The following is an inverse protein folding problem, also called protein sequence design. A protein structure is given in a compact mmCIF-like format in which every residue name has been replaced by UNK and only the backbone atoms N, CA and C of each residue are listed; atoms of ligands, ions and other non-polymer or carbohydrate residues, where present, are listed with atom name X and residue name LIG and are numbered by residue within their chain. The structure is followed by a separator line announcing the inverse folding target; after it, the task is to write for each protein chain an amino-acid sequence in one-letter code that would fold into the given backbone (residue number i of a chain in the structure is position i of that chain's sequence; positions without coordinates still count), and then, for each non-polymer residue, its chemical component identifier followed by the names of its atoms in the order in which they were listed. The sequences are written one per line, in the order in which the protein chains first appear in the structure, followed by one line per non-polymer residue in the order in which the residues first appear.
data_IF_547108094273
#
_entry.id   IF_547108094273
#
_cell.length_a   1.000
_cell.length_b   1.000
_cell.length_c   1.000
_cell.angle_alpha   90.00
_cell.angle_beta   90.00
_cell.angle_gamma   90.00
#
_symmetry.space_group_name_H-M   'P 1'
#
loop_
_entity.id
_entity.type
_entity.pdbx_description
1 polymer ?
#
# COMPACT_ATOMS: atom_id res chain seq x y z
N UNK A 1 20.24 -26.14 43.77
CA UNK A 1 18.67 -26.04 42.95
C UNK A 1 18.55 -25.44 41.90
N UNK A 2 18.15 -25.87 40.91
CA UNK A 2 18.42 -26.00 39.73
C UNK A 2 16.53 -24.81 39.65
N UNK A 3 16.71 -23.65 39.41
CA UNK A 3 15.21 -23.25 39.63
C UNK A 3 15.41 -23.96 37.85
N UNK A 4 14.18 -24.26 38.03
CA UNK A 4 13.28 -24.82 36.99
C UNK A 4 12.76 -23.67 35.94
N UNK A 5 13.62 -23.52 34.78
CA UNK A 5 12.92 -22.31 33.99
C UNK A 5 12.05 -22.74 33.28
N UNK A 6 10.93 -21.87 33.92
CA UNK A 6 9.34 -22.37 32.94
C UNK A 6 9.38 -21.83 31.54
N UNK A 7 9.39 -23.17 30.74
CA UNK A 7 9.59 -23.33 29.33
C UNK A 7 8.21 -22.02 29.40
N UNK A 8 7.98 -20.92 28.78
CA UNK A 8 7.03 -20.56 28.03
C UNK A 8 6.48 -21.30 26.89
N UNK A 9 5.32 -22.14 26.67
CA UNK A 9 5.49 -22.33 25.65
C UNK A 9 5.01 -21.12 24.59
N UNK A 10 4.93 -21.57 23.59
CA UNK A 10 4.34 -20.45 22.27
C UNK A 10 3.27 -20.00 22.49
N UNK A 11 2.64 -18.85 22.80
CA UNK A 11 1.00 -18.56 22.72
C UNK A 11 1.10 -17.90 20.91
N UNK A 12 -0.10 -18.20 20.55
CA UNK A 12 -0.19 -17.46 19.17
C UNK A 12 -0.55 -16.10 19.08
N UNK A 13 -0.34 -15.45 18.59
CA UNK A 13 -1.38 -13.73 18.88
C UNK A 13 -2.56 -13.81 18.18
N UNK A 14 -3.32 -13.44 19.33
CA UNK A 14 -4.60 -13.61 19.41
C UNK A 14 -4.98 -11.81 20.15
N UNK A 15 -5.08 -10.86 19.18
CA UNK A 15 -5.41 -9.73 19.55
C UNK A 15 -7.15 -9.79 19.29
N UNK A 16 -7.71 -8.75 20.51
CA UNK A 16 -9.20 -8.67 20.65
C UNK A 16 -9.84 -8.27 19.29
N UNK A 17 -11.01 -8.98 18.83
CA UNK A 17 -11.55 -8.75 17.48
C UNK A 17 -12.08 -6.97 17.52
N UNK A 18 -11.69 -6.54 16.60
CA UNK A 18 -12.76 -5.34 16.46
C UNK A 18 -14.19 -5.37 15.80
N UNK A 19 -14.73 -4.76 16.88
CA UNK A 19 -15.98 -4.63 16.37
C UNK A 19 -16.83 -3.20 15.18
N UNK A 20 -18.37 -3.68 14.73
CA UNK A 20 -18.45 -2.55 14.03
C UNK A 20 -19.08 -1.11 14.57
N UNK A 21 -19.03 -1.22 15.81
CA UNK A 21 -18.97 -0.19 16.92
C UNK A 21 -17.73 0.92 17.25
N UNK A 22 -16.50 0.23 17.02
CA UNK A 22 -15.16 0.82 16.92
C UNK A 22 -14.57 1.02 15.99
N UNK A 23 -15.06 0.41 14.93
CA UNK A 23 -14.33 1.13 13.73
C UNK A 23 -14.26 2.70 13.40
N UNK A 24 -15.58 3.40 13.36
CA UNK A 24 -15.05 4.81 13.73
C UNK A 24 -14.56 5.49 14.72
N UNK A 25 -13.66 4.86 15.33
CA UNK A 25 -13.45 5.79 16.83
C UNK A 25 -11.86 5.32 16.26
N UNK A 26 -11.49 4.27 15.76
CA UNK A 26 -10.18 3.78 15.91
C UNK A 26 -9.50 4.63 14.58
N UNK A 27 -8.02 4.31 14.45
CA UNK A 27 -7.22 5.03 13.24
C UNK A 27 -6.72 3.91 12.96
N UNK A 28 -7.24 3.56 11.46
CA UNK A 28 -6.63 2.50 11.04
C UNK A 28 -5.35 2.95 10.24
N UNK A 29 -3.97 2.65 10.56
CA UNK A 29 -2.78 2.63 10.01
C UNK A 29 -2.23 1.80 9.28
N UNK A 30 -2.03 2.41 8.19
CA UNK A 30 -1.54 1.33 6.82
C UNK A 30 0.19 2.42 5.98
N UNK A 31 0.27 1.50 5.17
CA UNK A 31 1.62 1.88 4.45
C UNK A 31 3.17 1.10 4.60
N UNK A 32 4.28 2.08 3.87
CA UNK A 32 5.45 1.23 3.72
C UNK A 32 5.84 1.08 2.47
N UNK A 33 5.18 1.85 1.38
CA UNK A 33 5.49 0.94 -0.04
C UNK A 33 5.23 2.45 -0.96
N UNK A 34 4.20 3.04 -1.02
CA UNK A 34 4.35 4.14 -2.05
C UNK A 34 3.37 5.46 -1.35
N UNK A 35 4.38 6.14 -1.14
CA UNK A 35 3.68 7.59 -0.40
C UNK A 35 2.79 8.55 -0.88
N UNK A 36 2.65 8.53 -2.04
CA UNK A 36 1.63 9.08 -3.20
C UNK A 36 0.27 8.29 -3.00
N UNK A 37 0.74 7.04 -3.64
CA UNK A 37 -0.83 6.20 -3.44
C UNK A 37 -1.46 6.50 -2.31
N UNK A 38 -0.73 5.82 -0.62
CA UNK A 38 -1.26 5.44 0.58
C UNK A 38 -1.64 7.08 0.45
N UNK A 39 -1.09 8.73 0.21
CA UNK A 39 -1.61 9.46 1.07
C UNK A 39 -3.13 9.86 0.19
N UNK A 40 -3.37 9.33 -1.32
CA UNK A 40 -4.37 9.17 -1.66
C UNK A 40 -5.54 8.17 -0.83
N UNK A 41 -5.21 7.04 -0.77
CA UNK A 41 -5.94 5.73 0.00
C UNK A 41 -6.33 6.38 1.31
N UNK A 42 -5.63 7.35 2.10
CA UNK A 42 -6.22 7.64 3.00
C UNK A 42 -7.92 8.56 2.66
N UNK A 43 -8.05 9.01 1.66
CA UNK A 43 -8.82 9.72 1.36
C UNK A 43 -10.48 8.91 0.83
N UNK A 44 -9.80 8.06 -0.11
CA UNK A 44 -10.46 6.47 0.41
C UNK A 44 -10.99 6.28 1.31
N UNK A 45 -10.56 5.97 2.31
CA UNK A 45 -11.09 5.63 3.76
C UNK A 45 -12.19 6.69 4.46
N UNK A 46 -11.48 7.69 4.43
CA UNK A 46 -12.33 8.95 4.79
C UNK A 46 -13.87 9.34 4.28
N UNK A 47 -13.97 8.95 2.76
CA UNK A 47 -14.78 9.16 1.71
C UNK A 47 -15.81 7.96 2.77
N UNK A 48 -15.18 6.62 2.81
CA UNK A 48 -16.21 5.74 3.28
C UNK A 48 -16.67 5.88 4.79
N UNK A 49 -15.80 7.27 5.84
CA UNK A 49 -16.41 7.37 7.14
C UNK A 49 -14.88 6.29 8.28
N UNK A 50 -14.39 5.69 7.78
CA UNK A 50 -12.80 5.56 8.42
C UNK A 50 -11.83 7.01 8.56
N UNK A 51 -11.36 6.52 9.37
CA UNK A 51 -10.54 7.75 10.08
C UNK A 51 -9.02 6.52 9.63
N UNK A 52 -8.20 7.34 8.30
CA UNK A 52 -6.77 6.57 8.21
C UNK A 52 -5.80 7.55 8.22
N UNK A 53 -4.92 6.87 8.74
CA UNK A 53 -3.36 7.46 8.20
C UNK A 53 -1.82 6.78 8.01
N UNK A 54 -1.55 7.26 7.19
CA UNK A 54 -0.23 6.34 6.37
C UNK A 54 0.43 6.86 7.47
N UNK A 55 1.41 5.00 7.91
CA UNK A 55 2.76 6.01 8.16
C UNK A 55 3.67 6.45 7.85
N UNK A 56 4.50 7.36 8.14
CA UNK A 56 5.47 8.00 7.45
C UNK A 56 6.44 7.07 6.25
N UNK A 57 7.23 7.66 5.88
CA UNK A 57 8.07 7.35 4.70
C UNK A 57 9.63 6.65 5.79
N UNK A 58 9.37 5.17 5.57
CA UNK A 58 10.55 4.59 6.29
C UNK A 58 11.88 5.19 6.34
N UNK A 59 12.70 4.92 7.09
CA UNK A 59 13.90 5.66 7.41
C UNK A 59 14.85 4.73 8.29
N UNK A 60 16.18 5.13 7.74
CA UNK A 60 17.21 4.39 8.39
C UNK A 60 17.00 3.57 9.95
N UNK A 61 16.86 4.67 10.69
CA UNK A 61 16.52 4.16 12.49
C UNK A 61 15.44 2.98 12.28
N UNK A 62 14.45 3.16 11.05
CA UNK A 62 13.38 2.22 10.96
C UNK A 62 13.75 0.56 10.98
N UNK A 63 14.77 0.64 9.74
CA UNK A 63 15.72 -0.52 9.73
C UNK A 63 15.93 -0.97 10.89
N UNK A 64 17.50 -0.09 11.53
CA UNK A 64 17.67 -0.77 12.32
C UNK A 64 17.06 -1.27 14.03
N UNK A 65 15.89 -0.46 14.16
CA UNK A 65 15.03 -0.81 15.33
C UNK A 65 14.32 -2.35 14.72
N UNK A 66 13.91 -2.17 13.46
CA UNK A 66 13.73 -3.52 12.52
C UNK A 66 13.96 -4.66 12.57
N UNK A 67 15.25 -4.52 12.82
CA UNK A 67 16.78 -5.73 12.73
C UNK A 67 16.61 -5.89 14.03
N UNK A 68 16.68 -5.20 15.20
CA UNK A 68 16.44 -5.59 16.55
C UNK A 68 15.40 -6.14 16.82
N UNK A 69 14.12 -5.58 16.84
CA UNK A 69 12.64 -6.12 17.27
C UNK A 69 12.35 -7.46 16.63
N UNK A 70 13.02 -8.07 14.96
CA UNK A 70 12.36 -8.55 14.24
C UNK A 70 13.39 -10.39 14.07
N UNK A 71 13.04 -11.02 13.65
CA UNK A 71 13.93 -12.29 13.36
C UNK A 71 15.24 -12.02 12.64
N UNK A 72 16.26 -12.80 13.08
CA UNK A 72 18.01 -12.77 12.31
C UNK A 72 17.39 -13.38 10.79
N UNK A 73 17.96 -12.26 10.19
CA UNK A 73 18.00 -13.12 8.64
C UNK A 73 16.88 -12.63 7.73
N UNK A 74 15.68 -11.58 7.91
CA UNK A 74 14.82 -11.01 7.71
C UNK A 74 15.50 -10.28 6.08
N UNK A 75 14.48 -10.02 5.09
CA UNK A 75 14.91 -9.21 4.47
C UNK A 75 14.75 -8.22 4.11
N UNK A 76 15.83 -7.14 3.64
CA UNK A 76 15.34 -5.72 3.98
C UNK A 76 14.21 -4.86 4.04
N UNK A 77 13.32 -5.24 2.99
CA UNK A 77 11.39 -4.53 3.10
C UNK A 77 11.36 -4.65 4.50
N UNK A 78 11.32 -6.24 4.97
CA UNK A 78 10.90 -6.70 6.53
C UNK A 78 11.25 -6.09 7.49
N UNK A 79 12.91 -5.98 7.59
CA UNK A 79 13.35 -4.74 8.35
C UNK A 79 12.51 -3.35 8.58
N UNK A 80 12.47 -2.93 7.74
CA UNK A 80 12.23 -1.57 7.24
C UNK A 80 10.33 -1.10 7.85
N UNK A 81 9.36 -1.89 7.33
CA UNK A 81 8.11 -1.99 7.17
C UNK A 81 7.90 -2.27 8.96
N UNK A 82 8.86 -3.06 9.91
CA UNK A 82 9.03 -3.80 10.91
C UNK A 82 8.80 -2.35 11.75
N UNK A 83 10.08 -2.16 11.44
CA UNK A 83 10.38 -0.83 12.13
C UNK A 83 9.49 0.39 12.19
N UNK A 84 9.35 0.11 10.89
CA UNK A 84 8.63 1.72 11.00
C UNK A 84 7.08 2.00 11.71
N UNK A 85 6.95 0.51 11.48
CA UNK A 85 5.23 0.57 12.79
C UNK A 85 5.52 0.58 14.51
N UNK A 86 7.06 -0.02 14.27
CA UNK A 86 7.42 -0.36 15.88
C UNK A 86 7.43 1.06 16.52
N UNK A 87 8.60 1.62 15.49
CA UNK A 87 8.72 3.05 15.86
C UNK A 87 7.72 4.45 16.11
N UNK A 88 7.14 3.92 15.00
CA UNK A 88 5.47 4.64 15.37
C UNK A 88 4.87 4.13 16.60
N UNK A 89 4.03 3.61 17.13
CA UNK A 89 3.86 2.94 18.10
C UNK A 89 4.51 3.25 19.30
N UNK A 90 5.75 3.07 19.62
CA UNK A 90 6.78 3.30 20.52
C UNK A 90 6.42 4.43 20.71
N UNK A 91 6.63 5.72 19.51
CA UNK A 91 6.89 6.98 19.79
C UNK A 91 5.20 7.43 20.74
N UNK A 92 3.81 6.70 19.90
CA UNK A 92 2.84 7.00 20.32
C UNK A 92 2.73 6.73 21.79
N UNK A 93 3.22 5.19 21.99
CA UNK A 93 3.20 4.55 23.64
C UNK A 93 3.35 5.57 24.51
N UNK A 94 4.42 6.28 24.13
CA UNK A 94 5.53 7.15 24.87
C UNK A 94 4.50 8.31 25.25
N UNK A 95 3.79 9.14 24.51
CA UNK A 95 2.85 10.18 24.69
C UNK A 95 1.44 9.52 25.50
N UNK A 96 0.52 8.64 25.24
CA UNK A 96 -0.38 8.49 25.19
C UNK A 96 -0.65 6.80 26.09
N UNK A 97 0.32 6.22 26.42
CA UNK A 97 0.62 4.97 27.08
C UNK A 97 0.41 3.54 26.33
N UNK A 98 0.35 2.55 26.43
CA UNK A 98 0.44 1.35 25.84
C UNK A 98 -1.01 0.58 25.41
N UNK A 99 -1.94 0.95 26.45
CA UNK A 99 -3.34 0.23 26.13
C UNK A 99 -4.47 1.84 25.51
N UNK A 100 -3.50 2.86 25.51
CA UNK A 100 -4.77 3.77 24.59
C UNK A 100 -4.05 3.54 23.21
N UNK A 101 -2.97 3.01 22.86
CA UNK A 101 -2.22 2.86 21.80
C UNK A 101 -3.04 1.73 21.29
N UNK A 102 -3.29 0.72 21.83
CA UNK A 102 -4.05 -0.36 21.16
C UNK A 102 -5.19 -0.33 21.16
N UNK A 103 -5.97 0.32 21.82
CA UNK A 103 -7.33 0.77 21.51
C UNK A 103 -7.27 1.98 21.01
N UNK A 104 -6.36 3.07 20.45
CA UNK A 104 -6.71 3.68 19.34
C UNK A 104 -6.82 3.48 17.79
N UNK A 105 -5.55 2.58 17.96
CA UNK A 105 -5.28 2.19 16.44
C UNK A 105 -5.38 0.42 15.61
N UNK A 106 -5.62 0.49 14.54
CA UNK A 106 -5.55 -1.05 14.11
C UNK A 106 -4.44 -0.51 12.88
N UNK A 107 -3.38 -1.50 12.49
CA UNK A 107 -2.64 -1.63 11.85
C UNK A 107 -3.55 -2.57 10.87
N UNK A 108 -3.19 -2.17 9.18
CA UNK A 108 -3.85 -3.11 8.03
C UNK A 108 -2.50 -3.09 7.14
N UNK A 109 -2.06 -4.63 6.90
CA UNK A 109 -1.38 -5.03 6.11
C UNK A 109 -2.17 -6.11 5.29
N UNK A 110 -0.75 -6.37 4.06
CA UNK A 110 -1.54 -7.36 3.10
C UNK A 110 -0.58 -8.29 3.31
N UNK A 111 -1.06 -9.66 3.00
CA UNK A 111 0.19 -10.91 2.74
C UNK A 111 -0.30 -11.43 1.52
N UNK A 112 0.73 -12.35 1.12
CA UNK A 112 0.54 -13.43 0.07
C UNK A 112 1.20 -14.67 0.51
N UNK A 113 0.64 -15.71 -0.05
CA UNK A 113 1.19 -17.23 -0.20
C UNK A 113 2.30 -17.15 -1.74
N UNK A 114 3.48 -17.58 -1.51
CA UNK A 114 4.18 -17.75 -2.90
C UNK A 114 5.90 -17.72 -2.40
N UNK A 115 6.94 -17.56 -3.44
CA UNK A 115 8.01 -17.31 -3.21
C UNK A 115 8.83 -15.87 -2.53
N UNK A 116 7.99 -14.68 -2.32
CA UNK A 116 8.02 -14.13 -1.77
C UNK A 116 7.72 -13.88 -0.08
N UNK A 117 8.90 -13.36 1.03
CA UNK A 117 8.47 -13.91 1.97
C UNK A 117 7.87 -12.50 2.50
N UNK A 118 7.28 -11.77 1.60
CA UNK A 118 5.54 -10.47 2.39
C UNK A 118 4.82 -11.51 3.11
N UNK A 119 4.41 -12.80 2.31
CA UNK A 119 3.33 -13.56 3.20
C UNK A 119 4.26 -13.84 4.78
N UNK A 120 4.98 -13.27 5.21
CA UNK A 120 5.26 -13.60 6.65
C UNK A 120 5.84 -11.95 7.37
N UNK A 121 5.51 -11.41 6.57
CA UNK A 121 5.74 -10.01 7.27
C UNK A 121 5.02 -9.80 8.61
N UNK A 122 3.60 -9.85 8.24
CA UNK A 122 2.91 -9.63 9.85
C UNK A 122 3.12 -10.85 10.95
N UNK A 123 4.00 -11.51 10.71
CA UNK A 123 5.06 -12.42 11.52
C UNK A 123 5.91 -11.42 12.41
N UNK A 124 6.45 -11.06 11.54
CA UNK A 124 7.91 -10.22 12.30
C UNK A 124 7.09 -9.00 13.00
N UNK A 125 5.80 -8.26 12.65
CA UNK A 125 5.10 -7.27 13.35
C UNK A 125 4.60 -7.99 14.59
N UNK A 126 4.17 -9.21 14.52
CA UNK A 126 3.69 -9.78 16.15
C UNK A 126 4.67 -10.09 16.53
N UNK A 127 6.17 -10.31 16.08
CA UNK A 127 7.24 -10.67 17.23
C UNK A 127 7.75 -9.05 17.92
N UNK A 128 8.02 -8.24 16.82
CA UNK A 128 7.88 -6.72 17.22
C UNK A 128 7.44 -6.20 17.75
N UNK A 129 5.96 -6.48 17.94
CA UNK A 129 5.00 -6.14 18.86
C UNK A 129 4.91 -6.78 20.50
N UNK A 130 5.80 -8.07 20.47
CA UNK A 130 5.61 -8.65 21.63
C UNK A 130 6.63 -8.21 22.61
N UNK A 131 8.04 -7.60 21.30
CA UNK A 131 9.40 -7.06 22.03
C UNK A 131 9.57 -5.61 22.42
N UNK A 132 7.77 -5.01 22.10
CA UNK A 132 7.60 -4.10 22.77
C UNK A 132 6.88 -3.98 23.61
N UNK A 133 6.18 -5.04 24.51
CA UNK A 133 5.31 -5.13 25.31
C UNK A 133 3.64 -4.76 24.79
N UNK A 134 3.52 -4.55 23.33
CA UNK A 134 2.45 -4.15 22.71
C UNK A 134 1.55 -5.42 22.51
N UNK A 135 1.25 -6.48 22.85
CA UNK A 135 0.73 -7.84 22.60
C UNK A 135 -0.83 -7.17 22.46
N UNK A 136 -1.07 -6.46 22.88
CA UNK A 136 -2.94 -5.95 22.94
C UNK A 136 -2.64 -5.19 21.20
N UNK A 137 -2.06 -4.78 20.73
CA UNK A 137 -2.34 -4.04 19.38
C UNK A 137 -2.90 -5.17 18.22
N UNK A 138 -3.58 -4.41 17.45
CA UNK A 138 -4.41 -5.07 16.99
C UNK A 138 -3.66 -4.92 15.42
N UNK A 139 -3.36 -6.36 14.74
CA UNK A 139 -3.33 -6.47 13.37
C UNK A 139 -4.37 -7.44 12.34
N UNK A 140 -4.18 -6.66 11.27
CA UNK A 140 -5.42 -6.52 9.95
C UNK A 140 -4.77 -6.80 9.14
N UNK A 141 -4.99 -8.45 8.93
CA UNK A 141 -3.76 -8.96 7.59
C UNK A 141 -5.28 -9.27 7.11
N UNK A 142 -4.86 -8.88 5.93
CA UNK A 142 -5.43 -9.18 3.91
C UNK A 142 -4.89 -10.21 3.53
N UNK A 143 -5.47 -11.23 3.63
CA UNK A 143 -4.32 -13.18 2.85
C UNK A 143 -5.33 -12.69 1.69
N UNK A 144 -4.57 -13.57 0.27
CA UNK A 144 -5.54 -13.69 -0.82
C UNK A 144 -6.07 -15.26 -0.35
N UNK A 145 -6.37 -15.61 -0.06
CA UNK A 145 -6.79 -17.06 0.46
C UNK A 145 -7.80 -16.62 1.62
N UNK A 146 -7.79 -15.96 2.68
CA UNK A 146 -8.83 -15.76 3.13
C UNK A 146 -8.44 -14.52 4.26
N UNK A 147 -9.44 -13.63 3.84
CA UNK A 147 -9.40 -12.67 5.25
C UNK A 147 -9.06 -13.25 6.41
N UNK A 148 -7.71 -12.72 6.96
CA UNK A 148 -7.85 -13.14 8.24
C UNK A 148 -8.26 -12.71 9.43
N UNK A 149 -9.33 -13.75 9.73
CA UNK A 149 -10.83 -13.13 10.23
C UNK A 149 -10.30 -13.23 11.92
N UNK A 150 -9.29 -13.21 12.27
CA UNK A 150 -8.42 -12.49 13.72
C UNK A 150 -9.33 -11.29 14.11
N UNK A 151 -9.07 -10.49 13.36
CA UNK A 151 -9.42 -8.89 14.00
C UNK A 151 -10.53 -8.70 13.20
N UNK A 152 -11.26 -9.61 12.04
CA UNK A 152 -12.10 -9.39 11.56
C UNK A 152 -13.46 -10.20 11.53
N UNK A 153 -13.37 -10.72 12.77
CA UNK A 153 -14.21 -11.76 13.65
C UNK A 153 -15.57 -10.72 14.15
N UNK A 154 -15.34 -9.62 14.62
CA UNK A 154 -15.96 -8.72 14.46
C UNK A 154 -16.91 -7.62 13.37
N UNK A 155 -16.49 -8.12 12.63
CA UNK A 155 -16.63 -7.04 11.21
C UNK A 155 -16.70 -5.79 11.34
N UNK A 156 -15.60 -5.37 11.95
CA UNK A 156 -15.21 -3.68 12.18
C UNK A 156 -14.84 -3.20 10.78
N UNK A 157 -14.28 -3.56 9.95
CA UNK A 157 -13.53 -3.17 8.60
C UNK A 157 -14.43 -3.76 7.40
N UNK A 158 -15.15 -3.62 6.34
CA UNK A 158 -16.09 -3.93 5.45
C UNK A 158 -15.13 -3.73 4.23
N UNK A 159 -14.34 -4.50 3.41
CA UNK A 159 -13.84 -4.50 2.00
C UNK A 159 -14.89 -4.70 0.92
N UNK A 160 -15.54 -2.97 1.04
CA UNK A 160 -16.88 -2.71 -0.01
C UNK A 160 -16.30 -2.44 -1.62
N UNK A 161 -17.26 -2.64 -2.22
CA UNK A 161 -17.06 -2.76 -3.41
C UNK A 161 -16.12 -1.26 -3.79
N UNK A 162 -16.89 0.01 -3.30
CA UNK A 162 -16.48 1.46 -3.19
C UNK A 162 -14.81 1.37 -2.43
N UNK A 163 -14.62 0.39 -1.53
CA UNK A 163 -13.36 0.94 -0.97
C UNK A 163 -11.95 -0.17 -2.21
N UNK A 164 -12.84 -1.30 -2.43
CA UNK A 164 -11.75 -2.13 -3.77
C UNK A 164 -11.67 -0.99 -4.85
N UNK A 165 -12.51 -0.71 -5.25
CA UNK A 165 -12.50 0.27 -6.93
C UNK A 165 -11.61 1.79 -6.25
N UNK A 166 -12.15 2.47 -5.15
CA UNK A 166 -11.24 3.26 -4.71
C UNK A 166 -10.12 3.24 -4.53
N UNK A 167 -9.98 2.14 -4.38
CA UNK A 167 -8.11 2.12 -4.39
C UNK A 167 -7.52 1.78 -5.03
N UNK A 168 -7.96 0.93 -6.32
CA UNK A 168 -7.47 0.39 -7.42
C UNK A 168 -7.63 1.83 -8.25
N UNK A 169 -8.37 2.68 -8.23
CA UNK A 169 -8.39 4.14 -9.28
C UNK A 169 -7.40 5.30 -8.50
N UNK A 170 -6.91 4.76 -6.91
CA UNK A 170 -6.22 5.42 -6.04
C UNK A 170 -4.42 4.98 -7.07
N UNK A 171 -4.19 4.09 -7.11
CA UNK A 171 -3.28 3.54 -7.27
C UNK A 171 -2.58 4.15 -8.70
N UNK A 172 -4.15 4.10 -10.03
CA UNK A 172 -4.30 4.16 -11.46
C UNK A 172 -3.59 5.48 -11.24
N UNK A 173 -4.53 6.22 -10.66
CA UNK A 173 -4.04 7.96 -10.71
C UNK A 173 -2.81 8.23 -10.28
N UNK A 174 -2.48 7.54 -9.37
CA UNK A 174 -0.47 7.90 -8.69
C UNK A 174 0.31 7.28 -9.27
N UNK A 175 -0.12 6.55 -10.03
CA UNK A 175 1.00 5.44 -11.33
C UNK A 175 1.25 6.41 -12.21
N UNK A 176 0.08 6.90 -12.54
CA UNK A 176 -0.08 8.20 -13.84
C UNK A 176 0.80 9.43 -13.16
N UNK A 177 0.21 9.95 -12.15
CA UNK A 177 1.01 11.15 -11.73
C UNK A 177 2.92 10.47 -11.35
N UNK A 178 3.17 9.70 -11.10
CA UNK A 178 4.58 9.61 -10.80
C UNK A 178 5.36 9.30 -12.32
N UNK A 179 4.36 8.83 -13.41
CA UNK A 179 4.67 8.75 -14.85
C UNK A 179 5.26 10.58 -15.10
N UNK A 180 4.44 11.21 -15.04
CA UNK A 180 4.64 12.33 -15.75
C UNK A 180 5.67 13.41 -14.81
N UNK A 181 5.71 12.65 -13.18
CA UNK A 181 6.86 13.26 -12.71
C UNK A 181 8.46 12.90 -12.70
N UNK A 182 8.35 11.91 -13.48
CA UNK A 182 10.32 10.87 -13.65
C UNK A 182 10.22 11.34 -15.35
N UNK A 183 9.35 11.50 -16.13
CA UNK A 183 9.64 12.27 -16.91
C UNK A 183 9.53 13.69 -17.53
N UNK A 184 9.38 14.48 -16.14
CA UNK A 184 9.23 16.00 -16.28
C UNK A 184 10.63 16.40 -15.61
N UNK A 185 11.04 15.86 -14.33
CA UNK A 185 11.57 16.43 -13.35
C UNK A 185 13.13 16.43 -14.16
N UNK A 186 13.91 15.61 -15.17
CA UNK A 186 15.10 15.37 -15.41
C UNK A 186 15.24 16.34 -16.24
N UNK A 187 14.19 17.15 -16.87
CA UNK A 187 14.60 17.95 -17.78
C UNK A 187 13.45 19.36 -17.40
N UNK A 188 13.51 19.52 -15.88
CA UNK A 188 12.51 21.25 -15.67
C UNK A 188 14.19 21.67 -15.77
N UNK A 189 13.56 23.55 -16.43
CA UNK A 189 14.08 24.28 -16.08
C UNK A 189 14.55 24.92 -14.99
N UNK A 190 13.40 25.07 -14.18
CA UNK A 190 13.63 25.46 -12.74
C UNK A 190 13.76 24.28 -11.92
N UNK A 191 14.53 24.37 -11.11
CA UNK A 191 14.75 23.23 -10.25
C UNK A 191 13.45 23.35 -8.89
N UNK A 192 12.98 22.13 -8.66
CA UNK A 192 12.10 21.66 -7.89
C UNK A 192 10.39 22.33 -8.44
N UNK A 193 10.93 22.44 -9.72
CA UNK A 193 8.90 22.73 -9.89
C UNK A 193 8.16 21.57 -10.50
N UNK A 194 8.81 20.40 -10.95
CA UNK A 194 8.16 19.24 -10.74
C UNK A 194 7.68 18.79 -9.22
N UNK A 195 8.64 18.74 -8.23
CA UNK A 195 8.35 18.51 -7.26
C UNK A 195 7.24 19.09 -6.57
N UNK A 196 6.92 20.38 -6.34
CA UNK A 196 5.72 21.61 -6.13
C UNK A 196 4.47 20.77 -6.98
N UNK A 197 4.52 20.60 -8.24
CA UNK A 197 3.17 20.41 -8.98
C UNK A 197 3.12 19.24 -8.25
N UNK A 198 3.77 18.01 -8.49
CA UNK A 198 3.45 16.66 -8.08
C UNK A 198 2.60 16.99 -6.46
N UNK A 199 3.40 17.88 -5.47
CA UNK A 199 2.81 18.11 -3.73
C UNK A 199 1.39 18.42 -4.58
N UNK A 200 1.27 19.41 -5.02
CA UNK A 200 -0.23 20.28 -5.44
C UNK A 200 -1.22 18.89 -6.31
N UNK A 201 -1.04 18.10 -6.49
CA UNK A 201 -1.75 17.43 -7.77
C UNK A 201 -1.61 16.04 -6.81
N UNK A 202 -1.60 15.71 -5.61
CA UNK A 202 -1.45 14.94 -4.58
C UNK A 202 -2.29 15.17 -3.96
N UNK A 203 -2.35 16.52 -3.42
CA UNK A 203 -3.16 17.07 -2.46
C UNK A 203 -4.51 17.55 -3.46
N UNK A 204 -4.43 17.82 -4.60
CA UNK A 204 -5.73 17.51 -5.42
C UNK A 204 -6.19 16.32 -5.40
N UNK A 205 -5.68 15.23 -5.99
CA UNK A 205 -6.01 14.08 -6.08
C UNK A 205 -6.82 13.48 -4.02
N UNK A 206 -6.63 13.66 -3.23
CA UNK A 206 -6.83 13.27 -2.17
C UNK A 206 -8.35 14.24 -1.84
N UNK A 207 -8.49 15.41 -2.44
CA UNK A 207 -9.82 16.16 -2.59
C UNK A 207 -10.65 15.53 -2.95
N UNK A 208 -10.46 14.94 -4.91
CA UNK A 208 -11.11 14.35 -5.34
C UNK A 208 -11.77 13.34 -4.87
N UNK A 209 -10.73 12.02 -4.00
CA UNK A 209 -11.37 10.92 -3.72
C UNK A 209 -11.63 10.97 -2.36
N UNK A 210 -11.78 12.12 -1.55
CA UNK A 210 -12.60 12.23 -0.98
C UNK A 210 -13.83 12.85 -0.41
N UNK A 211 -14.35 13.65 -2.07
CA UNK A 211 -15.56 13.86 -1.97
C UNK A 211 -15.90 12.87 -3.35
N UNK A 212 -15.72 12.17 -3.77
CA UNK A 212 -16.58 11.07 -4.82
C UNK A 212 -17.42 10.51 -4.40
N UNK A 213 -18.09 10.69 -5.32
CA UNK A 213 -19.91 10.19 -4.92
C UNK A 213 -20.44 8.79 -5.20
N UNK A 214 -19.59 7.90 -4.83
CA UNK A 214 -19.89 6.53 -4.92
C UNK A 214 -20.95 5.47 -3.90
N UNK A 215 -21.11 6.45 -3.11
CA UNK A 215 -21.21 5.86 -1.85
C UNK A 215 -22.32 4.72 -1.76
N UNK A 216 -22.93 4.59 -2.87
CA UNK A 216 -24.06 3.53 -3.00
C UNK A 216 -23.80 2.23 -2.54
N UNK A 217 -25.04 1.67 -2.57
CA UNK A 217 -24.56 -0.15 -2.54
C UNK A 217 -24.72 -0.89 -3.74
N UNK A 218 -24.06 -2.37 -3.35
CA UNK A 218 -24.55 -3.24 -4.40
C UNK A 218 -23.82 -2.28 -5.25
N UNK A 219 -24.48 -2.82 -6.43
CA UNK A 219 -24.12 -2.28 -8.35
C UNK A 219 -23.69 -1.25 -8.92
N UNK A 220 -24.44 -0.39 -7.74
CA UNK A 220 -24.66 1.08 -8.32
C UNK A 220 -22.83 1.67 -8.45
N UNK A 221 -21.86 1.65 -7.81
CA UNK A 221 -20.26 2.09 -7.18
C UNK A 221 -19.65 1.72 -8.44
N UNK A 222 -19.80 -0.13 -8.80
CA UNK A 222 -19.12 -0.75 -10.44
C UNK A 222 -19.53 0.56 -11.31
N UNK A 223 -20.94 0.41 -11.52
CA UNK A 223 -21.89 1.08 -13.12
C UNK A 223 -21.05 2.33 -12.56
N UNK A 224 -20.74 3.15 -11.33
CA UNK A 224 -20.69 4.45 -11.82
C UNK A 224 -19.10 4.53 -12.05
N UNK A 225 -17.90 4.17 -11.54
CA UNK A 225 -16.99 3.63 -12.05
C UNK A 225 -16.36 3.41 -13.23
N UNK A 226 -17.44 2.22 -13.89
CA UNK A 226 -17.03 2.01 -15.10
C UNK A 226 -17.91 2.90 -16.45
N UNK A 227 -19.21 4.09 -16.08
CA UNK A 227 -19.46 4.74 -16.73
C UNK A 227 -19.06 6.32 -16.69
N UNK A 228 -18.59 6.39 -15.76
CA UNK A 228 -17.87 7.86 -15.67
C UNK A 228 -16.29 8.43 -15.74
N UNK A 229 -16.25 9.77 -16.14
CA UNK A 229 -15.37 10.28 -16.85
C UNK A 229 -14.36 10.90 -15.36
N UNK A 230 -15.08 10.94 -14.37
CA UNK A 230 -14.67 11.29 -12.99
C UNK A 230 -13.04 11.58 -12.47
N UNK A 231 -12.48 10.02 -12.45
CA UNK A 231 -11.22 9.89 -12.00
C UNK A 231 -10.43 10.70 -14.02
N UNK A 232 -10.86 10.31 -14.93
CA UNK A 232 -10.00 10.99 -16.37
C UNK A 232 -10.23 12.29 -16.24
N UNK A 233 -10.89 12.82 -15.94
CA UNK A 233 -11.12 14.44 -15.86
C UNK A 233 -10.26 14.93 -14.96
N UNK A 234 -10.00 14.26 -13.43
CA UNK A 234 -9.12 14.89 -12.48
C UNK A 234 -7.78 14.36 -12.94
N UNK A 235 -7.17 13.74 -13.86
CA UNK A 235 -5.80 13.40 -14.30
C UNK A 235 -5.57 14.05 -15.73
N UNK A 236 -6.47 14.52 -16.34
CA UNK A 236 -6.19 15.66 -16.88
C UNK A 236 -5.69 16.69 -17.07
N UNK A 237 -6.91 17.08 -15.45
CA UNK A 237 -6.59 18.64 -15.22
C UNK A 237 -4.69 18.38 -14.51
N UNK A 238 -4.12 17.39 -13.83
CA UNK A 238 -2.94 17.04 -13.60
C UNK A 238 -1.81 17.32 -14.66
N UNK A 239 -2.52 16.56 -15.92
CA UNK A 239 -1.74 16.43 -16.90
C UNK A 239 -1.30 17.87 -17.60
N UNK A 240 -2.23 19.00 -16.98
CA UNK A 240 -2.20 20.25 -17.72
C UNK A 240 -1.55 21.21 -17.15
N UNK A 241 -1.12 20.70 -15.47
CA UNK A 241 -0.17 21.71 -14.60
C UNK A 241 1.28 21.17 -15.02
N UNK A 242 1.24 19.85 -15.39
CA UNK A 242 2.72 19.73 -16.26
C UNK A 242 2.99 19.99 -17.07
N UNK A 243 2.16 20.41 -18.24
CA UNK A 243 2.54 20.81 -19.19
C UNK A 243 2.84 22.50 -19.48
N UNK A 244 2.77 23.10 -17.95
CA UNK A 244 2.91 24.06 -18.05
C UNK A 244 3.91 24.15 -17.47
N UNK A 245 4.93 22.98 -16.91
CA UNK A 245 5.90 23.28 -16.30
C UNK A 245 7.67 23.90 -17.83
N UNK A 246 8.09 24.39 -17.55
CA UNK A 246 9.20 24.68 -18.46
C UNK A 246 10.22 23.38 -18.48
N UNK A 247 10.63 22.55 -19.32
CA UNK A 247 11.57 21.76 -19.95
C UNK A 247 12.39 21.80 -20.84
N UNK A 248 13.49 21.63 -20.25
CA UNK A 248 14.73 21.52 -22.01
C UNK A 248 15.11 20.20 -21.75
N UNK A 249 14.33 19.56 -23.28
CA UNK A 249 14.51 18.19 -23.99
C UNK A 249 15.43 18.33 -25.44
N UNK A 250 16.23 19.53 -25.29
CA UNK A 250 17.49 19.59 -26.40
C UNK A 250 18.47 18.44 -25.75
N UNK A 251 18.95 18.17 -24.69
CA UNK A 251 19.82 17.29 -23.85
C UNK A 251 18.84 15.85 -23.82
N UNK A 252 19.60 15.02 -24.91
CA UNK A 252 18.25 13.42 -24.55
C UNK A 252 19.41 12.75 -23.32
N UNK A 253 18.59 12.41 -22.51
CA UNK A 253 18.75 11.58 -21.31
C UNK A 253 18.72 10.23 -21.53
N UNK A 254 19.52 9.28 -21.15
CA UNK A 254 19.59 7.87 -21.24
C UNK A 254 18.39 7.44 -20.28
N UNK A 255 17.56 6.48 -20.40
CA UNK A 255 16.20 5.85 -19.83
C UNK A 255 16.61 4.78 -19.13
N UNK A 256 16.67 4.63 -17.99
CA UNK A 256 17.36 3.89 -16.81
C UNK A 256 16.07 3.30 -16.20
N UNK A 257 15.54 1.85 -16.04
CA UNK A 257 14.59 1.03 -14.95
C UNK A 257 15.15 0.23 -14.35
N UNK A 258 14.79 0.31 -13.19
CA UNK A 258 15.37 -0.30 -12.00
C UNK A 258 14.43 -1.64 -12.14
N UNK A 259 15.25 -2.96 -11.95
CA UNK A 259 14.66 -3.86 -11.88
C UNK A 259 15.20 -4.90 -10.67
N UNK A 260 14.23 -5.89 -10.41
CA UNK A 260 14.47 -6.95 -9.39
C UNK A 260 13.79 -6.68 -8.05
N UNK A 261 13.96 -6.57 -7.22
CA UNK A 261 12.99 -6.60 -5.89
C UNK A 261 11.70 -5.10 -5.86
N UNK A 262 10.75 -5.80 -5.63
CA UNK A 262 9.75 -4.75 -5.88
C UNK A 262 9.20 -3.70 -5.05
N UNK A 263 10.04 -3.81 -3.33
CA UNK A 263 10.23 -2.86 -2.86
C UNK A 263 10.65 -1.54 -2.94
N UNK A 264 11.95 -2.24 -3.72
CA UNK A 264 13.11 -1.09 -4.47
C UNK A 264 12.52 -0.34 -5.66
N UNK A 265 11.65 -0.69 -6.01
CA UNK A 265 11.12 -0.23 -7.18
C UNK A 265 10.21 0.75 -7.05
N UNK A 266 9.00 0.42 -5.80
CA UNK A 266 8.20 1.27 -5.43
C UNK A 266 8.35 2.05 -4.62
N UNK A 267 9.38 2.20 -3.54
CA UNK A 267 9.58 2.99 -2.58
C UNK A 267 10.38 4.11 -2.39
N UNK A 268 10.27 5.26 -1.96
CA UNK A 268 10.92 6.38 -2.11
C UNK A 268 11.93 6.55 -0.31
N UNK A 269 13.42 7.24 -0.65
CA UNK A 269 13.96 7.97 0.37
C UNK A 269 14.93 6.62 0.90
N UNK A 270 15.18 6.67 2.25
CA UNK A 270 16.20 5.67 2.72
C UNK A 270 15.83 4.02 1.85
N UNK A 271 14.96 3.70 2.35
CA UNK A 271 14.29 1.93 1.85
C UNK A 271 15.26 1.70 0.40
N UNK A 272 14.99 2.80 -0.44
CA UNK A 272 15.51 2.66 -1.95
C UNK A 272 16.65 3.06 -1.77
N UNK A 273 17.77 3.21 -0.64
CA UNK A 273 18.74 4.40 -0.95
C UNK A 273 18.88 5.43 -2.06
N UNK A 274 17.28 6.11 -1.75
CA UNK A 274 17.55 7.38 -2.96
C UNK A 274 17.63 7.55 -4.09
N UNK A 275 17.32 6.04 -4.73
CA UNK A 275 17.99 5.57 -6.13
C UNK A 275 17.69 6.29 -7.28
N UNK A 276 16.47 6.97 -7.30
CA UNK A 276 15.64 7.55 -8.23
C UNK A 276 16.38 8.75 -8.43
N UNK A 277 16.36 9.77 -7.30
CA UNK A 277 17.22 10.62 -7.32
C UNK A 277 18.27 10.94 -7.75
N UNK A 278 19.63 9.99 -6.89
CA UNK A 278 21.09 9.94 -7.45
C UNK A 278 21.27 9.65 -9.24
N UNK A 279 20.42 8.78 -9.78
CA UNK A 279 19.90 8.88 -11.08
C UNK A 279 19.51 9.76 -12.12
N UNK A 280 18.77 10.34 -11.42
CA UNK A 280 18.54 11.52 -12.10
C UNK A 280 19.88 12.33 -11.61
N UNK A 281 20.11 12.66 -10.62
CA UNK A 281 21.83 13.66 -10.46
C UNK A 281 22.99 13.12 -11.36
N UNK A 282 23.11 11.55 -11.76
CA UNK A 282 23.65 11.43 -12.62
C UNK A 282 23.33 11.48 -13.98
N UNK A 283 22.20 12.20 -14.29
CA UNK A 283 21.82 12.73 -15.58
C UNK A 283 21.03 11.81 -16.59
N UNK A 284 20.32 10.36 -15.56
CA UNK A 284 19.51 9.87 -16.15
C UNK A 284 17.86 10.05 -16.23
N UNK A 285 16.89 9.85 -17.17
CA UNK A 285 15.78 10.13 -16.67
C UNK A 285 15.07 8.54 -16.67
N UNK A 286 14.66 8.43 -15.37
CA UNK A 286 14.16 7.13 -14.20
C UNK A 286 12.71 6.87 -14.99
N UNK A 287 12.47 5.60 -15.52
CA UNK A 287 11.61 4.57 -16.10
C UNK A 287 10.65 4.11 -14.45
N UNK A 288 9.82 4.37 -13.83
CA UNK A 288 9.43 4.19 -13.05
C UNK A 288 8.71 2.78 -12.39
N UNK A 289 8.38 2.10 -12.04
CA UNK A 289 7.53 0.59 -11.90
C UNK A 289 6.28 1.18 -11.40
N UNK A 290 5.08 0.79 -12.43
CA UNK A 290 3.59 0.94 -12.37
C UNK A 290 3.32 0.18 -11.07
N UNK A 291 3.01 0.38 -9.80
CA UNK A 291 2.17 -0.57 -8.98
C UNK A 291 1.14 -1.45 -9.74
N UNK A 292 0.36 -1.18 -10.46
CA UNK A 292 -1.17 -1.10 -11.29
C UNK A 292 -0.14 -2.73 -12.13
N UNK A 293 0.68 -3.02 -13.04
CA UNK A 293 1.56 -3.73 -13.77
C UNK A 293 1.36 -5.28 -12.33
N UNK A 294 1.75 -4.47 -11.24
CA UNK A 294 1.65 -6.13 -10.18
C UNK A 294 -0.09 -6.21 -9.86
N UNK A 295 -1.07 -5.32 -9.85
CA UNK A 295 -2.15 -5.92 -9.84
C UNK A 295 -2.53 -6.77 -11.00
N UNK A 296 -2.22 -6.51 -12.22
CA UNK A 296 -2.55 -7.23 -13.26
C UNK A 296 -1.48 -8.76 -13.74
N UNK A 297 -0.45 -8.46 -12.69
CA UNK A 297 0.07 -9.97 -12.54
C UNK A 297 -0.46 -10.83 -11.54
N UNK A 298 -1.15 -10.20 -10.98
CA UNK A 298 -1.43 -10.92 -9.67
C UNK A 298 -2.70 -11.63 -9.83
N UNK A 299 -3.58 -11.01 -10.99
CA UNK A 299 -4.68 -11.53 -11.59
C UNK A 299 -4.23 -13.02 -12.74
N UNK A 300 -3.23 -12.38 -13.37
CA UNK A 300 -2.63 -13.21 -14.12
C UNK A 300 -1.95 -14.52 -13.23
N UNK A 301 -1.49 -14.46 -12.32
CA UNK A 301 -0.69 -15.85 -11.37
C UNK A 301 -2.06 -16.74 -11.03
N UNK A 302 -3.47 -15.80 -10.39
CA UNK A 302 -4.27 -16.60 -10.15
C UNK A 302 -5.47 -17.02 -10.77
N UNK A 303 -5.51 -16.71 -12.22
CA UNK A 303 -5.86 -17.42 -13.51
C UNK A 303 -4.99 -18.77 -13.51
N UNK A 304 -3.93 -18.99 -13.62
CA UNK A 304 -2.73 -19.59 -13.87
C UNK A 304 -3.32 -21.20 -13.24
N UNK A 305 -3.19 -19.99 -11.00
CA UNK A 305 -3.56 -21.61 -10.46
C UNK A 305 -4.98 -22.16 -10.59
N UNK A 306 -5.68 -21.53 -11.10
CA UNK A 306 -7.05 -21.90 -11.65
C UNK A 306 -7.15 -23.12 -12.58
N UNK A 307 -6.31 -22.75 -13.52
CA UNK A 307 -6.18 -23.49 -14.63
C UNK A 307 -5.24 -24.84 -14.68
N UNK A 308 -4.14 -24.85 -13.46
CA UNK A 308 -3.27 -25.69 -13.12
C UNK A 308 -4.36 -27.15 -12.40
N UNK A 309 -4.99 -26.76 -11.53
CA UNK A 309 -6.43 -27.10 -10.83
C UNK A 309 -7.33 -27.65 -11.74
N UNK A 310 -7.79 -27.29 -13.35
CA UNK A 310 -8.68 -27.29 -13.94
C UNK A 310 -8.79 -28.86 -13.54
N UNK A 311 -10.03 -29.60 -13.96
CA UNK A 311 -10.70 -30.80 -13.11
C UNK A 311 -10.95 -31.16 -12.12
N UNK A 312 -10.49 -30.26 -11.05
CA UNK A 312 -10.41 -30.45 -9.32
C UNK A 312 -11.40 -29.55 -8.98
N UNK A 313 -11.49 -28.62 -9.85
CA UNK A 313 -13.11 -27.61 -9.40
C UNK A 313 -14.09 -27.43 -10.23
N UNK A 314 -14.89 -27.71 -10.36
CA UNK A 314 -16.27 -27.62 -11.46
C UNK A 314 -16.18 -26.14 -11.94
N UNK A 315 -16.41 -24.98 -10.65
CA UNK A 315 -16.20 -24.33 -11.02
C UNK A 315 -15.09 -22.77 -11.70
N UNK A 316 -13.71 -23.81 -11.75
CA UNK A 316 -12.61 -23.06 -12.47
C UNK A 316 -12.51 -22.68 -13.95
N UNK A 317 -13.19 -23.02 -14.68
CA UNK A 317 -13.70 -22.82 -15.83
C UNK A 317 -14.41 -21.27 -15.72
N UNK A 318 -15.38 -21.28 -15.09
CA UNK A 318 -16.28 -19.85 -15.07
C UNK A 318 -15.57 -18.82 -14.33
N UNK A 319 -14.97 -19.22 -13.49
CA UNK A 319 -13.86 -18.22 -12.88
C UNK A 319 -13.12 -17.80 -13.31
N UNK A 320 -12.35 -18.50 -14.24
CA UNK A 320 -10.77 -18.10 -15.55
C UNK A 320 -11.83 -17.21 -16.33
N UNK A 321 -12.74 -17.29 -17.12
CA UNK A 321 -13.82 -16.81 -17.85
C UNK A 321 -13.95 -15.45 -17.26
N UNK A 322 -14.52 -15.36 -16.12
CA UNK A 322 -14.46 -14.18 -15.18
C UNK A 322 -13.27 -13.40 -15.19
N UNK A 323 -12.49 -14.14 -14.45
CA UNK A 323 -11.12 -13.21 -14.24
C UNK A 323 -9.84 -12.91 -15.81
N UNK A 324 -10.04 -13.23 -16.49
CA UNK A 324 -9.59 -12.67 -17.82
C UNK A 324 -10.58 -11.43 -18.44
N UNK A 325 -12.03 -11.67 -18.65
CA UNK A 325 -12.82 -10.59 -19.02
C UNK A 325 -12.54 -9.46 -17.70
N UNK A 326 -11.98 -9.73 -16.18
CA UNK A 326 -12.20 -8.73 -15.57
C UNK A 326 -10.56 -8.03 -15.87
N UNK A 327 -9.66 -8.90 -16.26
CA UNK A 327 -8.34 -8.58 -16.88
C UNK A 327 -8.27 -7.88 -18.01
N UNK A 328 -9.25 -7.93 -18.73
CA UNK A 328 -8.95 -7.53 -20.05
C UNK A 328 -9.27 -5.63 -19.85
N UNK A 329 -10.88 -5.61 -18.95
CA UNK A 329 -11.15 -4.47 -19.12
C UNK A 329 -10.06 -3.50 -18.07
N UNK A 330 -10.04 -4.47 -17.05
CA UNK A 330 -8.66 -3.97 -16.06
C UNK A 330 -7.56 -2.69 -17.19
N UNK A 331 -6.81 -4.20 -18.10
CA UNK A 331 -5.84 -3.68 -19.17
C UNK A 331 -6.45 -2.10 -20.09
N UNK A 332 -7.39 -1.99 -20.18
CA UNK A 332 -8.57 -1.38 -21.41
C UNK A 332 -8.26 0.42 -20.66
N UNK A 333 -7.94 -0.18 -18.99
CA UNK A 333 -8.45 1.15 -17.96
C UNK A 333 -6.79 1.48 -17.49
N UNK A 334 -5.78 1.79 -18.38
CA UNK A 334 -4.46 1.87 -18.06
C UNK A 334 -3.54 1.65 -19.19
N UNK A 335 -4.06 1.33 -20.46
CA UNK A 335 -3.32 1.46 -21.44
C UNK A 335 -4.40 2.66 -22.58
#
# INVERSE_FOLDING_TARGET
MATLLQQQHYRAYQPRPLTKSEIKDVEILYGGLHWRAEHVMKAVFENLGYKARPLPTATREDLLLGRELADIGQCCPTSFTTGNLANFLRREAKRIGEQAVADKYVYVTAGSCGACRFGQYHQSYELALRNLGLESFRLFLIDQNRMDQGALKGGGLEISIPLTLGTVWAILCTDALQSLEYRTRPYEVEPGSTDRVVRESVDYLYEVFRKRPDKGKKWGPLVWHLTTDYFTKALREIYRKFEAIEVDRLRVKPVVKITGEFYLQTVEGDPNYNIHRWLESEGAEVYPAPIVVWLDYWIRFYVQELEDRMGTDRTAQAKIWALKSLQKLFRATYN
#
